data_IF_144531355128
#
_entry.id   IF_144531355128
#
_cell.length_a   1.000
_cell.length_b   1.000
_cell.length_c   1.000
_cell.angle_alpha   90.00
_cell.angle_beta   90.00
_cell.angle_gamma   90.00
#
_symmetry.space_group_name_H-M   'P 1'
#
loop_
_entity.id
_entity.type
_entity.pdbx_description
1 polymer ?
#
# COMPACT_ATOMS: atom_id res chain seq x y z
N UNK A 1 70.68 29.37 2.32
CA UNK A 1 70.32 30.80 1.42
C UNK A 1 68.96 30.30 1.02
N UNK A 2 68.15 30.69 1.38
CA UNK A 2 66.65 31.37 0.07
C UNK A 2 66.04 30.76 -0.73
N UNK A 3 65.26 30.77 -0.84
CA UNK A 3 63.24 31.42 -1.13
C UNK A 3 62.27 30.65 -1.21
N UNK A 4 61.29 30.69 -0.64
CA UNK A 4 60.29 30.95 -0.79
C UNK A 4 59.75 31.09 -2.62
N UNK A 5 58.56 30.59 -2.92
CA UNK A 5 57.53 30.97 -3.20
C UNK A 5 56.37 30.26 -2.93
N UNK A 6 55.29 30.46 -2.59
CA UNK A 6 53.81 30.85 -2.43
C UNK A 6 52.97 29.93 -3.91
N UNK A 7 52.17 29.37 -4.18
CA UNK A 7 51.26 29.62 -4.81
C UNK A 7 49.99 28.41 -4.27
N UNK A 8 49.05 29.16 -3.42
CA UNK A 8 47.72 29.14 -2.83
C UNK A 8 46.53 29.35 -3.72
N UNK A 9 46.37 28.53 -4.90
CA UNK A 9 45.31 28.60 -5.99
C UNK A 9 43.93 27.99 -5.44
N UNK A 10 43.40 29.03 -4.53
CA UNK A 10 42.68 28.99 -3.92
C UNK A 10 41.31 28.69 -5.10
N UNK A 11 40.35 27.36 -5.44
CA UNK A 11 39.68 27.41 -6.28
C UNK A 11 38.08 27.52 -5.87
N UNK A 12 37.66 28.35 -5.39
CA UNK A 12 36.23 28.31 -5.19
C UNK A 12 35.53 27.80 -6.19
N UNK A 13 34.96 26.49 -6.04
CA UNK A 13 33.72 25.94 -6.39
C UNK A 13 32.64 26.32 -6.00
N UNK A 14 31.54 27.74 -6.86
CA UNK A 14 30.95 27.95 -6.63
C UNK A 14 29.69 26.72 -6.35
N UNK A 15 29.28 26.83 -5.26
CA UNK A 15 27.80 25.86 -5.65
C UNK A 15 26.60 26.89 -5.75
N UNK A 16 26.55 26.34 -7.33
CA UNK A 16 25.09 27.12 -7.78
C UNK A 16 23.73 26.78 -7.22
N UNK A 17 23.11 26.66 -6.59
CA UNK A 17 22.01 25.89 -6.17
C UNK A 17 21.23 25.52 -7.32
N UNK A 18 21.71 23.98 -7.79
CA UNK A 18 20.55 23.20 -8.51
C UNK A 18 19.17 23.42 -8.15
N UNK A 19 18.11 24.06 -8.48
CA UNK A 19 16.86 23.84 -7.77
C UNK A 19 16.51 22.35 -7.84
N UNK A 20 16.47 21.61 -7.16
CA UNK A 20 16.08 20.40 -6.92
C UNK A 20 14.80 20.17 -7.34
N UNK A 21 14.53 20.23 -8.74
CA UNK A 21 13.44 20.30 -9.04
C UNK A 21 12.95 18.53 -9.20
N UNK A 22 11.82 18.32 -8.34
CA UNK A 22 11.26 17.06 -7.72
C UNK A 22 11.37 16.30 -9.68
N UNK A 23 11.88 15.24 -10.15
CA UNK A 23 11.63 14.53 -11.39
C UNK A 23 10.31 14.06 -11.46
N UNK A 24 9.56 14.83 -11.94
CA UNK A 24 7.96 14.53 -12.27
C UNK A 24 8.35 13.03 -13.10
N UNK A 25 8.02 11.61 -13.17
CA UNK A 25 7.84 11.38 -14.08
C UNK A 25 6.90 11.41 -15.03
N UNK A 26 7.01 11.25 -16.09
CA UNK A 26 5.29 11.67 -17.32
C UNK A 26 4.12 10.77 -16.75
N UNK A 27 3.20 11.30 -16.69
CA UNK A 27 2.27 10.05 -16.74
C UNK A 27 2.35 9.23 -17.22
N UNK A 28 2.23 8.26 -17.37
CA UNK A 28 1.88 6.68 -18.02
C UNK A 28 0.31 6.54 -18.25
N UNK A 29 0.17 5.98 -19.44
CA UNK A 29 -1.56 6.03 -19.86
C UNK A 29 -1.52 4.08 -19.87
N UNK A 30 -2.55 3.98 -19.35
CA UNK A 30 -3.25 2.38 -18.50
C UNK A 30 -2.44 1.55 -19.67
N UNK A 31 -2.48 1.78 -21.02
CA UNK A 31 -2.19 0.90 -22.10
C UNK A 31 -0.34 1.00 -22.17
N UNK A 32 0.07 1.64 -21.50
CA UNK A 32 1.62 2.11 -21.11
C UNK A 32 1.99 1.08 -20.33
N UNK A 33 1.15 1.39 -19.38
CA UNK A 33 1.80 0.61 -18.05
C UNK A 33 1.46 -0.68 -17.64
N UNK A 34 0.76 -1.51 -18.79
CA UNK A 34 -0.04 -2.58 -18.77
C UNK A 34 1.21 -3.52 -19.78
N UNK A 35 1.82 -2.88 -20.85
CA UNK A 35 2.67 -2.80 -22.02
C UNK A 35 3.91 -3.00 -20.72
N UNK A 36 4.81 -2.33 -20.03
CA UNK A 36 5.43 -2.24 -19.10
C UNK A 36 5.30 -3.45 -18.44
N UNK A 37 4.00 -3.32 -17.75
CA UNK A 37 4.24 -5.27 -16.45
C UNK A 37 4.69 -6.36 -17.40
N UNK A 38 5.51 -6.93 -16.34
CA UNK A 38 5.69 -8.13 -16.24
C UNK A 38 4.64 -8.74 -15.76
N UNK A 39 4.02 -8.69 -14.97
CA UNK A 39 2.81 -9.65 -13.83
C UNK A 39 1.74 -8.29 -14.03
N UNK A 40 0.58 -8.55 -14.28
CA UNK A 40 -0.76 -7.86 -13.57
C UNK A 40 -1.45 -9.19 -12.89
N UNK A 41 -1.69 -8.46 -11.55
CA UNK A 41 -2.77 -9.53 -10.72
C UNK A 41 -3.36 -8.65 -10.18
N UNK A 42 -4.47 -9.53 -9.40
CA UNK A 42 -5.62 -8.43 -8.49
C UNK A 42 -5.12 -9.34 -7.55
N UNK A 43 -4.79 -8.71 -6.26
CA UNK A 43 -4.19 -9.18 -5.28
C UNK A 43 -4.37 -8.76 -3.76
N UNK A 44 -4.24 -9.26 -2.47
CA UNK A 44 -4.84 -8.76 -0.97
C UNK A 44 -3.27 -8.52 -0.76
N UNK A 45 -3.24 -7.61 -0.10
CA UNK A 45 -1.57 -7.25 0.82
C UNK A 45 -1.87 -8.05 2.28
N UNK A 46 -0.93 -8.68 2.24
CA UNK A 46 -0.50 -9.39 3.77
C UNK A 46 0.29 -7.94 4.54
N UNK A 47 0.64 -8.64 6.04
CA UNK A 47 1.22 -7.98 6.83
C UNK A 47 2.49 -7.63 6.52
N UNK A 48 2.94 -6.07 6.51
CA UNK A 48 4.03 -5.69 6.06
C UNK A 48 5.36 -6.42 7.42
N UNK A 49 6.37 -6.76 6.88
CA UNK A 49 7.60 -7.63 7.59
C UNK A 49 8.85 -6.35 6.95
N UNK A 50 9.64 -6.52 8.05
CA UNK A 50 11.05 -5.34 8.22
C UNK A 50 12.00 -6.60 7.80
N UNK A 51 12.71 -6.45 6.72
CA UNK A 51 13.85 -7.61 6.44
C UNK A 51 15.00 -6.82 6.21
N UNK A 52 16.07 -7.50 6.06
CA UNK A 52 17.58 -6.08 5.95
C UNK A 52 18.02 -7.70 5.51
N UNK A 53 18.12 -7.24 3.83
CA UNK A 53 19.23 -8.37 2.88
C UNK A 53 20.65 -7.37 2.54
N UNK A 54 21.86 -7.89 2.38
CA UNK A 54 22.91 -7.59 2.37
C UNK A 54 23.41 -5.82 2.38
N UNK A 55 22.51 -5.32 3.90
CA UNK A 55 22.71 -4.14 3.96
C UNK A 55 21.90 -3.02 3.55
N UNK A 56 20.65 -3.86 3.27
CA UNK A 56 19.55 -2.83 2.85
C UNK A 56 18.47 -3.53 3.22
N UNK A 57 17.52 -2.22 3.51
CA UNK A 57 16.25 -2.99 4.61
C UNK A 57 15.22 -2.43 3.47
N UNK A 58 14.39 -3.53 3.65
CA UNK A 58 13.36 -3.70 2.51
C UNK A 58 11.95 -4.01 3.47
N UNK A 59 11.26 -3.27 3.03
CA UNK A 59 9.79 -3.91 3.74
C UNK A 59 8.77 -4.93 2.77
N UNK A 60 8.57 -6.32 3.45
CA UNK A 60 7.86 -7.05 2.40
C UNK A 60 6.59 -7.09 2.82
N UNK A 61 5.93 -7.57 1.57
CA UNK A 61 4.32 -7.48 1.50
C UNK A 61 3.92 -8.94 1.09
N UNK A 62 3.53 -9.82 1.87
CA UNK A 62 3.27 -11.22 0.99
C UNK A 62 2.19 -10.85 -0.04
N UNK A 63 2.06 -11.00 -0.94
CA UNK A 63 0.44 -11.07 -1.96
C UNK A 63 0.00 -12.51 -1.99
N UNK A 64 -1.54 -12.07 -1.23
CA UNK A 64 -2.59 -13.18 -1.57
C UNK A 64 -3.30 -12.79 -3.14
N UNK A 65 -2.76 -14.03 -4.10
CA UNK A 65 -3.29 -13.84 -5.43
C UNK A 65 -4.93 -14.05 -5.75
N UNK A 66 -5.35 -13.31 -6.18
CA UNK A 66 -6.90 -13.83 -6.16
C UNK A 66 -7.13 -13.91 -7.34
N UNK A 67 -6.29 -13.53 -8.50
CA UNK A 67 -6.74 -13.50 -9.87
C UNK A 67 -5.55 -13.21 -10.41
N UNK A 68 -5.23 -13.41 -12.05
CA UNK A 68 -4.12 -13.14 -12.57
C UNK A 68 -4.80 -12.65 -14.00
N UNK A 69 -4.13 -11.31 -14.21
CA UNK A 69 -4.78 -11.16 -15.22
C UNK A 69 -3.66 -11.51 -16.33
N UNK A 70 -2.38 -10.89 -16.31
CA UNK A 70 -1.38 -11.21 -17.19
C UNK A 70 0.03 -11.58 -16.69
N UNK A 71 1.17 -12.57 -17.32
CA UNK A 71 2.21 -13.00 -16.77
C UNK A 71 2.04 -14.29 -15.86
N UNK A 72 3.09 -14.34 -14.79
CA UNK A 72 3.01 -15.48 -14.30
C UNK A 72 3.75 -14.66 -12.88
N UNK A 73 3.00 -15.23 -11.63
CA UNK A 73 2.78 -14.68 -10.36
C UNK A 73 3.97 -14.90 -9.59
N UNK A 74 4.60 -16.62 -9.54
CA UNK A 74 5.89 -17.63 -9.35
C UNK A 74 6.72 -16.64 -9.63
N UNK A 75 6.59 -15.88 -10.75
CA UNK A 75 8.33 -14.83 -11.40
C UNK A 75 8.25 -14.11 -10.11
N UNK A 76 7.21 -13.59 -9.44
CA UNK A 76 7.58 -12.44 -8.82
C UNK A 76 8.39 -12.95 -7.40
N UNK A 77 9.54 -12.32 -6.98
CA UNK A 77 10.18 -12.25 -5.31
C UNK A 77 9.17 -13.07 -4.77
N UNK A 78 9.59 -14.04 -4.00
CA UNK A 78 8.93 -14.98 -2.93
C UNK A 78 9.28 -15.01 -1.75
N UNK A 79 8.60 -15.21 -0.25
CA UNK A 79 8.91 -15.15 0.09
C UNK A 79 7.93 -16.02 1.04
N UNK A 80 8.15 -17.34 1.93
CA UNK A 80 7.73 -18.38 2.69
C UNK A 80 7.14 -19.24 1.05
N UNK A 81 7.27 -19.10 0.31
CA UNK A 81 6.88 -20.24 -0.68
C UNK A 81 5.12 -19.30 -1.25
N UNK A 82 5.35 -17.71 -1.18
CA UNK A 82 4.36 -16.86 -1.62
C UNK A 82 4.81 -15.85 -1.88
N UNK A 83 4.41 -15.30 -3.69
CA UNK A 83 4.63 -14.00 -4.20
C UNK A 83 4.63 -12.89 -3.07
N UNK A 84 5.73 -11.98 -2.94
CA UNK A 84 5.48 -10.98 -2.17
C UNK A 84 6.25 -9.47 -2.47
N UNK A 85 5.50 -8.48 -2.43
CA UNK A 85 5.99 -7.20 -2.72
C UNK A 85 7.31 -6.92 -1.91
N UNK A 86 8.27 -6.50 -2.71
CA UNK A 86 9.85 -6.10 -1.86
C UNK A 86 9.63 -4.55 -2.47
N UNK A 87 9.65 -3.72 -1.91
CA UNK A 87 9.86 -2.03 -1.39
C UNK A 87 10.89 -1.89 -0.75
N UNK A 88 11.79 -1.17 -1.10
CA UNK A 88 12.92 -0.59 -0.29
C UNK A 88 12.36 0.59 0.69
N UNK A 89 12.84 0.48 1.84
CA UNK A 89 12.29 1.36 3.30
C UNK A 89 13.47 2.93 2.86
N UNK A 90 12.35 3.88 3.48
CA UNK A 90 12.74 4.93 3.38
C UNK A 90 12.70 5.79 1.67
N UNK A 91 12.04 5.31 1.14
CA UNK A 91 11.44 6.09 -0.11
C UNK A 91 10.62 6.42 -0.38
N UNK A 92 10.73 7.72 -0.71
CA UNK A 92 9.36 8.95 -0.83
C UNK A 92 8.67 8.61 -2.18
N UNK A 93 7.50 9.16 -1.75
CA UNK A 93 6.59 8.73 -3.38
C UNK A 93 5.98 7.47 -3.36
N UNK A 94 5.80 6.43 -2.85
CA UNK A 94 5.69 5.13 -2.59
C UNK A 94 4.61 5.06 -2.00
N UNK A 95 3.09 4.65 -2.86
CA UNK A 95 1.51 4.73 -2.38
C UNK A 95 1.45 4.52 -0.82
N UNK A 96 0.73 4.73 0.01
CA UNK A 96 -0.19 4.42 1.05
C UNK A 96 -0.53 2.76 1.13
N UNK A 97 0.21 1.79 1.42
CA UNK A 97 0.09 0.50 1.62
C UNK A 97 -0.89 0.08 2.91
N UNK A 98 -1.47 -0.37 3.02
CA UNK A 98 -2.22 -1.25 4.13
C UNK A 98 -2.65 -2.78 4.46
N UNK A 99 -2.18 -3.80 5.08
CA UNK A 99 -2.38 -4.53 4.97
C UNK A 99 -3.91 -5.18 4.86
N UNK A 100 -4.73 -6.30 4.37
CA UNK A 100 -5.91 -6.16 3.52
C UNK A 100 -6.47 -5.58 2.69
N UNK A 101 -5.17 -4.77 2.08
CA UNK A 101 -5.87 -3.73 1.15
C UNK A 101 -6.14 -5.01 -0.47
N UNK A 102 -7.12 -4.76 -0.89
CA UNK A 102 -7.25 -5.38 -1.90
C UNK A 102 -6.90 -4.69 -3.57
N UNK A 103 -6.21 -4.79 -4.48
CA UNK A 103 -5.84 -3.76 -5.52
C UNK A 103 -5.65 -4.40 -6.59
N UNK A 104 -5.41 -4.46 -8.05
CA UNK A 104 -4.75 -4.72 -9.16
C UNK A 104 -3.31 -4.14 -9.39
N UNK A 105 -2.93 -4.77 -9.22
CA UNK A 105 -1.08 -4.52 -9.36
C UNK A 105 -0.08 -4.80 -10.59
N UNK A 106 -0.10 -3.99 -11.20
CA UNK A 106 1.24 -3.75 -12.42
C UNK A 106 2.67 -3.98 -11.89
N UNK A 107 2.95 -5.11 -12.04
CA UNK A 107 4.20 -5.12 -11.60
C UNK A 107 5.49 -5.40 -12.40
N UNK A 108 6.77 -5.41 -12.03
CA UNK A 108 7.85 -5.58 -12.75
C UNK A 108 8.25 -7.26 -11.80
N UNK A 109 8.87 -7.78 -12.49
CA UNK A 109 9.09 -9.40 -11.79
C UNK A 109 10.73 -9.34 -11.43
N UNK A 110 11.33 -8.31 -11.58
CA UNK A 110 12.75 -7.89 -10.81
C UNK A 110 12.98 -7.10 -9.46
N UNK A 111 13.55 -7.62 -8.47
CA UNK A 111 13.84 -6.63 -7.92
C UNK A 111 14.54 -5.23 -7.91
N UNK A 112 13.17 -4.00 -7.93
CA UNK A 112 13.75 -2.86 -7.89
C UNK A 112 13.42 -1.90 -6.36
N UNK A 113 13.63 -0.83 -6.55
CA UNK A 113 13.62 0.14 -5.17
C UNK A 113 11.89 -0.08 -5.02
N UNK A 114 11.05 0.41 -6.33
CA UNK A 114 9.52 -0.03 -6.19
C UNK A 114 9.56 -1.12 -7.67
N UNK A 115 8.57 -2.02 -6.88
CA UNK A 115 8.67 -3.89 -8.20
C UNK A 115 7.10 -3.27 -8.78
N UNK A 116 6.46 -1.70 -8.52
CA UNK A 116 5.25 -1.25 -9.30
C UNK A 116 5.87 -0.39 -10.29
N UNK A 117 5.18 -0.64 -11.30
CA UNK A 117 5.21 0.02 -12.93
C UNK A 117 5.25 1.41 -12.86
N UNK A 118 6.20 2.36 -13.37
CA UNK A 118 5.93 4.08 -12.98
C UNK A 118 5.84 3.87 -11.61
N UNK A 119 6.76 3.70 -10.62
CA UNK A 119 6.75 3.67 -9.34
C UNK A 119 5.60 3.60 -8.18
N UNK A 120 4.38 4.44 -8.64
CA UNK A 120 3.01 4.06 -7.94
C UNK A 120 2.16 4.58 -9.10
N UNK A 121 2.52 4.39 -10.21
CA UNK A 121 1.63 4.19 -11.12
C UNK A 121 0.51 3.01 -11.39
N UNK A 122 1.01 2.12 -11.35
CA UNK A 122 0.82 0.38 -11.60
C UNK A 122 0.01 0.19 -10.56
N UNK A 123 -0.40 0.60 -9.18
CA UNK A 123 -1.70 0.43 -8.27
C UNK A 123 -2.62 0.69 -7.99
N UNK A 124 -3.47 0.06 -8.22
CA UNK A 124 -4.95 0.01 -8.63
C UNK A 124 -5.98 -0.02 -7.02
N UNK A 125 -6.15 0.48 -6.10
CA UNK A 125 -6.87 0.11 -4.84
C UNK A 125 -8.12 0.14 -5.76
N UNK A 126 -8.96 -1.33 -5.08
CA UNK A 126 -10.59 -1.70 -5.12
C UNK A 126 -11.19 -1.05 -3.73
N UNK A 127 -11.53 -0.03 -3.44
CA UNK A 127 -12.28 0.95 -2.27
C UNK A 127 -14.03 0.36 -2.51
N UNK A 128 -14.31 0.18 -1.41
CA UNK A 128 -15.81 0.14 -1.53
C UNK A 128 -16.50 -0.74 -2.88
N UNK A 129 -15.72 -1.62 -3.51
CA UNK A 129 -16.30 -2.51 -4.98
C UNK A 129 -15.86 -1.64 -5.71
N UNK A 130 -15.03 -0.51 -6.07
CA UNK A 130 -14.40 0.38 -6.93
C UNK A 130 -12.83 0.35 -6.96
N UNK A 131 -12.58 0.63 -8.21
CA UNK A 131 -11.16 0.98 -8.44
C UNK A 131 -11.14 2.01 -8.40
N UNK A 132 -10.11 3.03 -7.80
CA UNK A 132 -9.42 3.75 -7.94
C UNK A 132 -8.18 4.37 -8.41
N UNK A 133 -7.75 5.76 -8.70
CA UNK A 133 -6.60 6.07 -9.12
C UNK A 133 -5.78 6.12 -7.52
N UNK A 134 -4.26 5.87 -8.09
CA UNK A 134 -3.16 5.87 -6.91
C UNK A 134 -3.38 7.68 -6.70
N UNK A 135 -3.27 8.42 -6.14
CA UNK A 135 -3.22 9.82 -5.43
C UNK A 135 -4.74 10.36 -6.09
N UNK A 136 -5.70 10.14 -6.99
CA UNK A 136 -7.08 10.95 -6.74
C UNK A 136 -7.50 10.39 -5.04
N UNK A 137 -7.63 11.86 -4.40
CA UNK A 137 -8.03 11.69 -3.27
C UNK A 137 -9.20 11.20 -3.11
N UNK A 138 -9.62 10.41 -2.46
CA UNK A 138 -10.86 9.65 -2.38
C UNK A 138 -11.47 11.20 -1.61
N UNK A 139 -12.50 11.45 -1.99
CA UNK A 139 -13.41 12.70 -1.21
C UNK A 139 -13.78 11.59 0.19
N UNK A 140 -13.13 12.38 1.54
CA UNK A 140 -13.27 11.05 2.67
C UNK A 140 -14.91 11.43 2.90
N UNK A 141 -15.31 10.49 3.04
CA UNK A 141 -16.15 10.06 3.57
C UNK A 141 -16.35 10.82 4.65
N UNK A 142 -17.37 12.09 5.17
CA UNK A 142 -17.47 12.53 6.41
C UNK A 142 -18.02 11.65 7.28
N UNK A 143 -16.60 11.10 8.11
CA UNK A 143 -17.51 10.53 9.44
C UNK A 143 -18.27 11.89 10.35
N UNK A 144 -19.37 11.09 10.84
CA UNK A 144 -19.64 12.17 11.74
C UNK A 144 -18.63 12.77 12.64
N UNK A 145 -18.73 14.14 12.72
CA UNK A 145 -17.76 14.92 14.05
C UNK A 145 -19.01 14.44 14.96
N UNK A 146 -18.43 13.61 16.12
CA UNK A 146 -19.38 13.37 17.45
C UNK A 146 -19.09 15.04 18.18
N UNK A 147 -19.88 16.03 17.07
CA UNK A 147 -19.41 17.40 18.10
C UNK A 147 -20.80 17.54 19.19
N UNK A 148 -20.57 17.20 20.59
CA UNK A 148 -20.95 18.45 21.56
C UNK A 148 -22.10 18.16 21.92
N UNK A 149 -23.15 17.71 23.10
CA UNK A 149 -24.38 17.74 23.26
C UNK A 149 -24.93 19.28 23.23
N UNK A 150 -25.33 19.72 22.50
CA UNK A 150 -26.08 21.23 22.47
C UNK A 150 -27.17 20.79 23.91
N UNK A 151 -27.72 21.32 25.10
CA UNK A 151 -28.81 21.47 25.73
C UNK A 151 -30.12 21.74 24.86
N UNK A 152 -30.88 20.55 24.48
CA UNK A 152 -32.23 21.13 24.28
C UNK A 152 -33.33 20.73 25.29
N UNK A 153 -34.12 22.15 25.64
CA UNK A 153 -34.65 22.60 26.48
C UNK A 153 -35.88 21.81 26.27
N UNK A 154 -36.50 21.16 27.24
CA UNK A 154 -37.85 20.83 27.55
C UNK A 154 -38.96 21.46 27.49
N UNK A 155 -39.37 20.68 25.85
CA UNK A 155 -41.09 20.64 25.65
C UNK A 155 -41.75 19.62 26.11
N UNK A 156 -42.81 19.82 26.80
CA UNK A 156 -43.82 18.81 27.43
C UNK A 156 -44.84 18.09 26.34
N UNK A 157 -45.66 16.63 27.02
CA UNK A 157 -45.71 15.66 26.05
C UNK A 157 -47.20 15.53 25.06
N UNK A 158 -47.20 14.82 24.00
CA UNK A 158 -48.34 14.75 23.44
C UNK A 158 -48.31 13.52 23.50
N UNK A 159 -49.82 12.75 23.91
CA UNK A 159 -50.51 11.82 23.53
C UNK A 159 -50.46 10.43 23.26
N UNK A 160 -50.80 8.91 24.03
CA UNK A 160 -50.70 7.80 23.64
C UNK A 160 -51.11 7.33 22.55
N UNK A 161 -51.38 6.50 21.15
CA UNK A 161 -51.85 5.94 20.43
C UNK A 161 -51.77 4.32 19.99
N UNK A 162 -52.69 3.72 20.39
CA UNK A 162 -52.78 2.35 20.45
C UNK A 162 -52.86 1.01 19.55
N UNK A 163 -51.99 0.58 20.08
CA UNK A 163 -52.49 -1.20 19.08
C UNK A 163 -52.34 -0.87 17.52
N UNK A 164 -52.15 -2.43 16.94
CA UNK A 164 -52.10 -2.91 15.80
C UNK A 164 -51.04 -4.33 16.34
N UNK A 165 -51.61 -5.33 15.91
CA UNK A 165 -52.20 -6.74 16.13
C UNK A 165 -51.47 -7.44 15.37
N UNK A 166 -50.61 -8.38 15.82
CA UNK A 166 -50.19 -9.86 14.99
C UNK A 166 -49.84 -10.00 13.78
N UNK A 167 -49.06 -11.04 13.04
CA UNK A 167 -49.42 -12.54 12.75
C UNK A 167 -48.40 -13.18 12.27
N UNK A 168 -48.09 -14.20 13.11
CA UNK A 168 -47.27 -15.19 13.09
C UNK A 168 -47.20 -16.08 11.95
N UNK A 169 -46.44 -16.98 11.25
CA UNK A 169 -46.71 -17.91 9.97
C UNK A 169 -45.54 -17.73 9.41
N UNK A 170 -44.59 -18.66 8.79
CA UNK A 170 -44.29 -20.39 9.12
C UNK A 170 -43.28 -21.06 9.20
N UNK A 171 -42.77 -21.92 9.77
CA UNK A 171 -41.37 -22.93 9.16
C UNK A 171 -41.98 -23.85 8.05
N UNK A 172 -40.87 -23.60 7.24
CA UNK A 172 -40.80 -24.90 6.11
C UNK A 172 -39.72 -25.59 6.03
N UNK A 173 -39.20 -26.99 6.03
CA UNK A 173 -39.28 -28.23 6.21
C UNK A 173 -38.92 -28.77 4.57
N UNK A 174 -38.36 -29.32 4.40
CA UNK A 174 -37.75 -30.43 3.15
C UNK A 174 -37.47 -30.02 1.84
N UNK A 175 -36.41 -30.63 1.45
CA UNK A 175 -35.93 -32.34 0.88
C UNK A 175 -35.06 -32.46 0.37
N UNK A 176 -34.02 -33.56 0.18
CA UNK A 176 -33.75 -34.07 -0.75
C UNK A 176 -33.48 -34.07 -1.80
N UNK A 177 -31.42 -34.69 -2.37
CA UNK A 177 -31.57 -35.35 -3.33
C UNK A 177 -30.00 -34.30 -4.14
N UNK A 178 -29.09 -35.24 -4.28
CA UNK A 178 -29.35 -36.63 -4.87
C UNK A 178 -27.43 -37.03 -4.52
N UNK A 179 -27.12 -38.24 -4.40
CA UNK A 179 -25.76 -38.71 -4.51
C UNK A 179 -25.59 -38.99 -5.92
N UNK A 180 -24.57 -38.79 -6.70
CA UNK A 180 -23.46 -39.59 -7.73
C UNK A 180 -22.15 -39.70 -7.39
N UNK A 181 -22.26 -41.05 -7.54
CA UNK A 181 -21.23 -42.12 -7.03
C UNK A 181 -20.36 -41.96 -8.75
N UNK A 182 -18.88 -41.78 -8.74
CA UNK A 182 -17.98 -41.35 -9.68
C UNK A 182 -16.70 -42.34 -9.61
N UNK A 183 -16.94 -43.99 -9.78
CA UNK A 183 -15.72 -44.82 -9.62
C UNK A 183 -14.48 -44.58 -10.96
N UNK A 184 -13.59 -44.79 -10.57
CA UNK A 184 -12.05 -45.22 -11.53
C UNK A 184 -11.07 -44.33 -11.21
N UNK A 185 -9.76 -44.46 -10.99
CA UNK A 185 -9.11 -45.79 -11.26
C UNK A 185 -7.88 -45.35 -10.20
N UNK A 186 -7.41 -46.68 -9.95
CA UNK A 186 -5.80 -46.55 -9.69
C UNK A 186 -4.42 -46.72 -10.48
N UNK A 187 -3.78 -46.19 -10.28
CA UNK A 187 -2.52 -46.22 -11.22
C UNK A 187 -1.14 -45.76 -10.37
N UNK A 188 -0.35 -47.07 -10.24
CA UNK A 188 0.67 -47.30 -9.51
C UNK A 188 1.93 -46.00 -9.82
N UNK A 189 2.82 -45.76 -8.89
CA UNK A 189 3.78 -45.39 -9.35
C UNK A 189 4.80 -45.75 -9.54
N UNK A 190 6.04 -45.06 -10.50
CA UNK A 190 7.35 -45.22 -10.27
C UNK A 190 8.24 -44.84 -9.52
N UNK A 191 9.30 -45.63 -9.09
CA UNK A 191 10.04 -45.34 -7.90
C UNK A 191 11.76 -44.55 -8.18
N UNK A 192 12.48 -44.90 -7.72
CA UNK A 192 13.75 -44.58 -7.43
C UNK A 192 14.65 -43.31 -8.60
N UNK A 193 15.40 -42.55 -8.43
CA UNK A 193 16.59 -42.90 -7.01
C UNK A 193 17.54 -42.03 -7.33
N UNK A 194 17.84 -41.45 -5.77
CA UNK A 194 19.32 -40.33 -6.01
C UNK A 194 19.70 -39.98 -4.30
N UNK A 195 21.11 -40.61 -4.18
CA UNK A 195 21.15 -40.93 -3.27
C UNK A 195 22.28 -39.12 -2.89
N UNK A 196 22.51 -38.98 -1.62
CA UNK A 196 23.32 -38.15 -1.29
C UNK A 196 23.31 -37.00 -0.44
N UNK A 197 23.61 -36.98 0.83
CA UNK A 197 24.96 -36.45 1.22
C UNK A 197 24.52 -36.24 3.09
N UNK A 198 25.24 -37.21 3.77
CA UNK A 198 25.17 -37.02 5.12
C UNK A 198 25.98 -35.64 5.34
N UNK A 199 25.59 -34.63 5.94
CA UNK A 199 25.63 -33.44 6.41
C UNK A 199 25.62 -33.38 8.03
N UNK A 200 26.81 -34.07 8.75
CA UNK A 200 27.11 -33.65 10.84
C UNK A 200 27.18 -32.49 10.32
N UNK A 201 26.05 -31.74 10.84
CA UNK A 201 26.03 -30.19 11.70
C UNK A 201 26.22 -30.33 13.08
N UNK A 202 26.96 -29.94 13.88
CA UNK A 202 27.21 -29.79 15.00
C UNK A 202 26.32 -29.06 15.76
N UNK A 203 26.45 -29.64 17.13
CA UNK A 203 25.76 -28.81 18.50
C UNK A 203 26.72 -27.54 18.66
N UNK A 204 26.16 -26.68 18.88
CA UNK A 204 26.53 -25.39 19.40
C UNK A 204 25.75 -24.67 20.32
N UNK A 205 25.39 -24.99 21.52
CA UNK A 205 24.99 -24.04 22.77
C UNK A 205 25.97 -22.56 22.73
N UNK A 206 25.21 -21.67 22.82
CA UNK A 206 25.68 -20.21 23.36
C UNK A 206 24.59 -19.48 23.97
N UNK A 207 24.50 -20.05 24.91
CA UNK A 207 23.97 -18.98 26.63
C UNK A 207 24.75 -17.90 26.39
N UNK A 208 24.03 -16.93 26.19
CA UNK A 208 24.72 -15.51 26.16
C UNK A 208 23.69 -14.10 26.71
N UNK A 209 23.54 -14.33 27.77
CA UNK A 209 23.08 -13.02 28.74
C UNK A 209 23.94 -11.98 29.05
N UNK A 210 24.20 -11.07 28.62
CA UNK A 210 24.46 -9.74 29.74
C UNK A 210 23.67 -8.45 29.40
N UNK A 211 23.31 -8.47 30.56
CA UNK A 211 23.10 -6.55 31.24
C UNK A 211 22.52 -5.92 30.93
N UNK A 212 21.44 -5.47 31.09
CA UNK A 212 20.38 -4.26 31.57
C UNK A 212 21.57 -2.51 31.91
N UNK A 213 21.63 -1.70 31.11
CA UNK A 213 22.29 -0.44 31.51
C UNK A 213 21.24 0.09 32.67
N UNK A 214 20.92 0.11 33.92
CA UNK A 214 20.71 0.93 34.96
C UNK A 214 21.17 2.74 34.35
N UNK A 215 20.00 4.00 34.72
CA UNK A 215 20.83 5.14 35.11
C UNK A 215 21.05 6.21 33.99
N UNK A 216 20.15 7.52 34.25
CA UNK A 216 20.37 8.38 33.44
C UNK A 216 19.40 9.57 33.96
N UNK A 217 19.05 10.31 34.52
CA UNK A 217 19.28 11.65 35.42
C UNK A 217 17.47 12.08 34.47
N UNK A 218 16.88 12.47 35.61
CA UNK A 218 16.20 13.74 35.23
C UNK A 218 16.22 15.13 34.91
N UNK A 219 15.97 15.54 33.61
CA UNK A 219 16.44 16.93 33.34
C UNK A 219 15.08 17.85 33.45
N UNK A 220 14.91 18.54 34.44
CA UNK A 220 13.86 19.54 34.36
C UNK A 220 14.82 20.93 33.20
N UNK A 221 13.54 20.82 32.62
CA UNK A 221 13.81 22.27 31.19
C UNK A 221 12.99 22.97 31.67
N UNK A 222 13.53 24.35 32.08
CA UNK A 222 12.42 25.05 32.23
C UNK A 222 11.77 25.84 30.79
N UNK A 223 10.09 25.63 31.03
CA UNK A 223 9.74 26.24 29.65
C UNK A 223 10.05 28.28 29.74
N UNK A 224 10.52 28.22 28.66
CA UNK A 224 10.36 29.77 28.48
C UNK A 224 8.44 30.37 27.77
N UNK A 225 8.50 31.75 28.73
CA UNK A 225 7.44 32.18 28.55
C UNK A 225 7.30 33.10 27.43
N UNK A 226 6.70 32.65 26.34
CA UNK A 226 6.89 33.80 25.77
C UNK A 226 5.19 34.30 25.31
N UNK A 227 5.35 35.70 25.52
CA UNK A 227 4.38 36.25 25.44
C UNK A 227 3.92 37.07 23.75
N UNK A 228 2.70 36.22 23.81
CA UNK A 228 2.37 37.05 22.29
C UNK A 228 2.22 38.12 21.84
N UNK A 229 2.39 38.40 20.58
CA UNK A 229 2.10 40.12 20.09
C UNK A 229 1.00 40.05 19.52
N UNK A 230 0.18 41.61 19.39
CA UNK A 230 -0.63 41.86 19.73
C UNK A 230 -1.19 41.24 18.30
N UNK A 231 -2.68 40.90 18.21
CA UNK A 231 -3.32 40.47 16.39
C UNK A 231 -3.97 41.32 16.19
N UNK A 232 -2.68 41.20 14.42
CA UNK A 232 -3.09 42.32 13.59
C UNK A 232 -4.68 42.32 13.11
N UNK A 233 -5.22 43.02 12.47
CA UNK A 233 -6.31 42.95 12.02
C UNK A 233 -6.36 41.96 10.84
N UNK A 234 -7.96 40.88 10.62
CA UNK A 234 -7.93 39.64 9.51
C UNK A 234 -8.10 40.70 8.50
N UNK A 235 -7.56 40.98 7.88
CA UNK A 235 -7.65 41.01 6.04
C UNK A 235 -8.37 39.73 5.47
N UNK A 236 -10.02 39.78 4.85
CA UNK A 236 -10.88 38.84 3.96
C UNK A 236 -10.14 38.46 3.47
N UNK A 237 -10.05 37.14 3.38
CA UNK A 237 -9.21 36.03 1.94
C UNK A 237 -9.65 37.13 0.50
N UNK A 238 -8.82 36.82 -0.37
CA UNK A 238 -9.74 36.97 -1.67
C UNK A 238 -10.58 35.78 -2.30
N UNK A 239 -11.51 35.95 -2.67
CA UNK A 239 -12.60 34.89 -3.15
C UNK A 239 -11.51 34.19 -4.12
N UNK A 240 -11.25 32.74 -3.90
CA UNK A 240 -10.10 32.04 -4.51
C UNK A 240 -10.74 31.83 -5.96
N UNK A 241 -10.67 32.57 -6.91
CA UNK A 241 -10.48 32.03 -8.58
C UNK A 241 -10.69 30.68 -8.88
N UNK A 242 -11.55 29.79 -9.20
CA UNK A 242 -11.67 28.17 -8.62
C UNK A 242 -11.17 28.47 -10.33
N UNK A 243 -9.78 27.68 -10.45
CA UNK A 243 -8.97 26.79 -11.20
C UNK A 243 -9.97 25.76 -12.15
N UNK A 244 -10.01 25.94 -13.61
CA UNK A 244 -10.60 24.50 -13.91
C UNK A 244 -10.16 22.94 -13.95
N UNK A 245 -10.84 22.30 -12.98
CA UNK A 245 -10.51 21.10 -13.33
C UNK A 245 -9.95 20.54 -14.53
N UNK A 246 -8.82 20.18 -14.36
CA UNK A 246 -8.24 18.92 -15.19
C UNK A 246 -9.06 18.06 -15.89
N UNK A 247 -10.04 18.03 -16.69
CA UNK A 247 -9.98 16.85 -17.63
C UNK A 247 -9.08 15.89 -17.73
N UNK A 248 -9.27 14.73 -17.01
CA UNK A 248 -8.18 13.86 -17.24
C UNK A 248 -8.60 12.74 -18.75
N UNK A 249 -7.45 13.10 -19.47
CA UNK A 249 -7.23 12.73 -20.79
C UNK A 249 -8.00 10.92 -20.73
N UNK A 250 -7.98 10.31 -19.63
CA UNK A 250 -7.47 8.90 -19.77
C UNK A 250 -8.35 8.61 -18.37
N UNK A 251 -9.63 8.43 -18.54
CA UNK A 251 -10.87 8.15 -17.38
C UNK A 251 -10.64 6.72 -17.54
N UNK A 252 -10.40 6.53 -16.12
CA UNK A 252 -10.40 5.31 -15.55
C UNK A 252 -12.06 4.48 -15.17
N UNK A 253 -11.80 3.33 -15.67
CA UNK A 253 -13.26 2.30 -15.27
C UNK A 253 -13.06 1.68 -13.90
N UNK A 254 -14.41 2.76 -12.83
CA UNK A 254 -14.37 2.11 -11.94
C UNK A 254 -14.64 0.62 -11.59
N UNK A 255 -15.53 -0.01 -12.41
CA UNK A 255 -16.30 -1.07 -12.11
C UNK A 255 -15.00 -2.10 -12.07
N UNK A 256 -14.58 -2.83 -11.29
CA UNK A 256 -13.71 -3.78 -10.95
C UNK A 256 -13.06 -4.76 -12.61
N UNK A 257 -14.54 -5.51 -13.11
CA UNK A 257 -14.02 -6.18 -14.16
C UNK A 257 -14.34 -5.92 -14.94
N UNK A 258 -14.62 -4.60 -15.76
CA UNK A 258 -14.25 -3.44 -16.81
C UNK A 258 -13.09 -3.24 -16.66
N UNK A 259 -12.72 -3.04 -15.69
CA UNK A 259 -11.26 -2.45 -15.30
C UNK A 259 -10.01 -3.55 -16.03
N UNK A 260 -10.72 -4.45 -15.59
CA UNK A 260 -9.74 -6.16 -15.20
C UNK A 260 -9.88 -6.21 -16.87
N UNK A 261 -10.65 -6.29 -17.48
CA UNK A 261 -11.07 -6.48 -18.82
C UNK A 261 -10.57 -5.72 -20.04
N UNK A 262 -10.18 -4.33 -19.27
CA UNK A 262 -9.70 -2.88 -20.24
C UNK A 262 -8.27 -3.84 -20.09
N UNK A 263 -7.24 -3.85 -18.73
CA UNK A 263 -6.44 -4.42 -18.91
C UNK A 263 -5.74 -5.61 -19.53
N UNK A 264 -6.79 -6.52 -19.66
CA UNK A 264 -6.35 -7.42 -20.61
C UNK A 264 -6.25 -7.27 -22.24
N UNK A 265 -7.28 -6.75 -22.38
CA UNK A 265 -7.28 -5.56 -23.67
C UNK A 265 -6.49 -5.12 -23.75
N UNK A 266 -5.22 -3.94 -23.23
CA UNK A 266 -4.23 -2.89 -23.28
C UNK A 266 -2.76 -4.16 -23.52
N UNK A 267 -3.07 -5.26 -22.94
CA UNK A 267 -2.20 -6.09 -23.17
C UNK A 267 -2.28 -7.00 -24.45
N UNK A 268 -3.03 -7.29 -24.77
CA UNK A 268 -3.61 -8.25 -26.22
C UNK A 268 -3.28 -7.07 -27.70
N UNK A 269 -3.55 -5.91 -26.98
CA UNK A 269 -2.56 -5.20 -28.43
C UNK A 269 -1.45 -4.59 -28.72
N UNK A 270 -1.02 -5.58 -28.68
CA UNK A 270 0.79 -6.30 -28.82
C UNK A 270 0.89 -7.06 -30.48
#
# INVERSE_FOLDING_TARGET
MRRALTLLTALALGTAPFPAGATTAPPLTLTQQAKKADVIVRATLGTATSVQEAGVTWTVYPLTVTETIAGDPASLPQREGKPALYLLAGVDGLPELRAGQEAFWLLYSRRLDSPVVGFSQGFYPIENGRVTRPGAATPAANSPTTGTPAAATATAPATPGTAGTATAGASGAGTSGTDTAGTGTAGTPPAALGSGTTGTGTTGAATGTPAAPTGGAAGTASSPSTTPPPTAPATAPAAAVATPTPTDPDPIESDPVKFRDALRAARAAQ
#
